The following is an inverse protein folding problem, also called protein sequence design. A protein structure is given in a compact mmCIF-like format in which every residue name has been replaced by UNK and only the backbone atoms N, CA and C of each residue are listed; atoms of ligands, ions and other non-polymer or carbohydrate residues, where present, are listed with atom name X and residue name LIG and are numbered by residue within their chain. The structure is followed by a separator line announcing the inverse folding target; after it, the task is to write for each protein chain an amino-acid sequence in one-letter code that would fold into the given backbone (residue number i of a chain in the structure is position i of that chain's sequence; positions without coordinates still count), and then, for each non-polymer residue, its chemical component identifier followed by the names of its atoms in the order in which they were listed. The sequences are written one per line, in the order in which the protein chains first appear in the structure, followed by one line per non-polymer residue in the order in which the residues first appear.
data_IF_306772177242
#
_entry.id   IF_306772177242
#
_cell.length_a   1.000
_cell.length_b   1.000
_cell.length_c   1.000
_cell.angle_alpha   90.00
_cell.angle_beta   90.00
_cell.angle_gamma   90.00
#
_symmetry.space_group_name_H-M   'P 1'
#
loop_
_entity.id
_entity.type
_entity.pdbx_description
1 polymer ?
#
# COMPACT_ATOMS: atom_id res chain seq x y z
N UNK A 1 9.05 10.42 -31.24
CA UNK A 1 9.17 9.88 -29.61
C UNK A 1 10.43 11.08 -29.23
N UNK A 2 10.73 11.99 -29.25
CA UNK A 2 11.96 12.47 -28.22
C UNK A 2 12.65 11.34 -27.09
N UNK A 3 14.05 11.44 -27.29
CA UNK A 3 15.31 10.93 -26.39
C UNK A 3 14.69 11.80 -25.13
N UNK A 4 15.26 10.59 -23.93
CA UNK A 4 14.46 11.16 -22.71
C UNK A 4 16.05 12.21 -22.34
N UNK A 5 16.86 12.21 -22.91
CA UNK A 5 17.89 13.47 -22.58
C UNK A 5 17.54 14.73 -23.19
N UNK A 6 16.27 14.59 -23.95
CA UNK A 6 15.41 15.82 -25.09
C UNK A 6 14.52 16.69 -23.32
N UNK A 7 15.11 16.16 -22.33
CA UNK A 7 14.19 16.55 -21.49
C UNK A 7 14.76 17.30 -20.47
N UNK A 8 14.24 18.94 -20.28
CA UNK A 8 14.90 20.23 -19.17
C UNK A 8 15.38 19.43 -18.32
N UNK A 9 16.79 20.18 -18.07
CA UNK A 9 17.78 19.49 -16.47
C UNK A 9 18.11 18.24 -16.36
N UNK A 10 17.54 17.18 -17.71
CA UNK A 10 18.22 16.07 -17.67
C UNK A 10 20.11 15.95 -16.90
N UNK A 11 19.68 15.34 -16.46
CA UNK A 11 21.66 15.16 -15.53
C UNK A 11 21.39 15.93 -14.87
N UNK A 12 20.95 17.35 -14.21
CA UNK A 12 21.19 18.50 -13.35
C UNK A 12 20.56 17.99 -12.04
N UNK A 13 21.82 18.02 -11.04
CA UNK A 13 21.18 17.86 -9.95
C UNK A 13 20.68 19.33 -8.98
N UNK A 14 19.59 19.50 -8.54
CA UNK A 14 18.99 20.40 -7.39
C UNK A 14 19.19 20.16 -6.04
N UNK A 15 20.10 20.47 -5.79
CA UNK A 15 20.48 20.49 -3.89
C UNK A 15 19.67 20.64 -3.03
N UNK A 16 18.95 22.43 -3.15
CA UNK A 16 18.16 23.15 -2.26
C UNK A 16 17.10 23.59 -3.05
N UNK A 17 16.05 22.71 -3.48
CA UNK A 17 14.92 22.70 -3.88
C UNK A 17 14.25 24.12 -3.11
N UNK A 18 13.52 25.06 -3.45
CA UNK A 18 13.03 26.13 -3.18
C UNK A 18 11.34 26.34 -3.71
N UNK A 19 10.64 26.16 -2.56
CA UNK A 19 9.29 26.55 -3.03
C UNK A 19 8.82 27.59 -3.10
N UNK A 20 8.39 28.61 -4.05
CA UNK A 20 7.41 29.69 -4.26
C UNK A 20 6.62 30.38 -3.24
N UNK A 21 5.99 29.39 -2.37
CA UNK A 21 4.51 29.50 -1.35
C UNK A 21 3.97 28.13 -1.16
N UNK A 22 3.49 28.32 -0.08
CA UNK A 22 3.12 26.81 0.62
C UNK A 22 1.96 26.18 -0.22
N UNK A 23 1.45 26.66 -1.23
CA UNK A 23 0.78 26.44 -2.40
C UNK A 23 1.49 25.30 -3.34
N UNK A 24 2.93 25.98 -3.48
CA UNK A 24 3.97 24.77 -4.83
C UNK A 24 4.30 23.88 -3.91
N UNK A 25 4.40 24.05 -2.31
CA UNK A 25 4.67 23.11 -1.32
C UNK A 25 3.84 21.80 -1.32
N UNK A 26 2.35 22.43 -1.17
CA UNK A 26 1.55 21.31 -1.11
C UNK A 26 1.33 20.69 -1.93
N UNK A 27 1.15 21.31 -3.26
CA UNK A 27 -0.05 20.12 -4.68
C UNK A 27 1.25 21.37 -6.03
N UNK A 28 1.88 20.25 -6.31
CA UNK A 28 2.26 20.36 -7.99
C UNK A 28 1.87 19.37 -8.77
N UNK A 29 1.71 20.41 -10.57
CA UNK A 29 1.11 19.88 -11.19
C UNK A 29 2.25 20.03 -12.43
N UNK A 30 2.66 18.83 -13.03
CA UNK A 30 3.49 19.23 -13.75
C UNK A 30 2.96 18.32 -15.29
N UNK A 31 3.31 18.92 -16.51
CA UNK A 31 2.98 18.39 -18.09
C UNK A 31 2.61 16.76 -17.84
N UNK A 32 1.99 16.37 -18.34
CA UNK A 32 1.71 14.45 -17.97
C UNK A 32 2.52 14.08 -18.99
N UNK A 33 2.81 15.09 -20.32
CA UNK A 33 3.39 14.76 -21.44
C UNK A 33 4.92 14.61 -21.29
N UNK A 34 5.38 15.66 -20.34
CA UNK A 34 6.66 15.62 -19.97
C UNK A 34 7.30 14.45 -19.10
N UNK A 35 6.20 13.71 -18.28
CA UNK A 35 6.04 12.93 -17.00
C UNK A 35 6.10 11.45 -18.22
N UNK A 36 5.52 11.50 -19.28
CA UNK A 36 5.20 10.35 -20.13
C UNK A 36 6.28 10.21 -20.69
N UNK A 37 6.88 11.09 -21.32
CA UNK A 37 8.63 11.49 -21.91
C UNK A 37 9.50 10.68 -21.11
N UNK A 38 9.27 11.25 -20.20
CA UNK A 38 10.61 10.60 -18.93
C UNK A 38 10.25 8.96 -18.40
N UNK A 39 8.66 8.88 -17.94
CA UNK A 39 8.59 7.59 -17.32
C UNK A 39 7.59 7.01 -17.99
N UNK A 40 7.14 6.80 -19.35
CA UNK A 40 5.68 6.20 -19.57
C UNK A 40 5.28 5.19 -18.49
N UNK A 41 5.80 4.11 -18.49
CA UNK A 41 5.35 3.01 -17.73
C UNK A 41 4.39 3.69 -16.06
N UNK A 42 5.45 4.45 -15.72
CA UNK A 42 4.81 5.26 -14.17
C UNK A 42 3.35 6.06 -14.14
N UNK A 43 3.68 6.60 -15.83
CA UNK A 43 2.52 7.18 -16.11
C UNK A 43 1.00 6.12 -16.21
N UNK A 44 1.38 5.48 -16.59
CA UNK A 44 0.87 4.24 -17.30
C UNK A 44 0.04 3.91 -15.68
N UNK A 45 0.94 3.92 -14.55
CA UNK A 45 0.86 3.04 -13.35
C UNK A 45 -0.26 4.34 -12.45
N UNK A 46 -0.08 5.09 -12.89
CA UNK A 46 -0.83 6.47 -12.11
C UNK A 46 -2.20 6.22 -12.71
N UNK A 47 -2.31 6.47 -13.83
CA UNK A 47 -3.91 6.40 -14.43
C UNK A 47 -4.22 4.81 -13.97
N UNK A 48 -3.29 3.84 -14.42
CA UNK A 48 -4.30 2.52 -14.14
C UNK A 48 -4.59 2.85 -12.08
N UNK A 49 -3.98 3.26 -11.35
CA UNK A 49 -4.00 3.30 -9.62
C UNK A 49 -5.15 4.45 -9.66
N UNK A 50 -5.18 5.22 -9.92
CA UNK A 50 -6.16 6.61 -10.47
C UNK A 50 -7.86 5.93 -10.80
N UNK A 51 -8.01 5.28 -12.18
CA UNK A 51 -9.06 4.79 -12.47
C UNK A 51 -9.80 3.79 -11.57
N UNK A 52 -8.85 2.75 -10.98
CA UNK A 52 -8.94 1.64 -10.54
C UNK A 52 -9.67 1.86 -9.07
N UNK A 53 -8.43 2.71 -8.14
CA UNK A 53 -9.73 3.61 -7.11
C UNK A 53 -11.00 3.91 -7.33
N UNK A 54 -10.93 5.23 -8.66
CA UNK A 54 -12.46 5.47 -8.78
C UNK A 54 -13.74 4.41 -8.96
N UNK A 55 -13.19 3.42 -9.28
CA UNK A 55 -14.17 2.16 -10.17
C UNK A 55 -14.40 1.87 -8.52
N UNK A 56 -13.13 1.09 -7.51
CA UNK A 56 -13.97 0.81 -6.43
C UNK A 56 -14.39 1.76 -5.46
N UNK A 57 -14.39 3.14 -5.47
CA UNK A 57 -15.48 4.12 -4.75
C UNK A 57 -16.59 3.84 -5.34
N UNK A 58 -16.55 3.86 -6.49
CA UNK A 58 -18.18 3.53 -7.28
C UNK A 58 -18.56 2.26 -6.78
N UNK A 59 -17.90 1.41 -6.54
CA UNK A 59 -18.37 0.14 -6.21
C UNK A 59 -18.95 -0.12 -5.14
N UNK A 60 -17.93 0.70 -4.13
CA UNK A 60 -18.01 0.21 -2.98
C UNK A 60 -19.62 1.82 -2.33
N UNK A 61 -20.15 2.53 -2.77
CA UNK A 61 -21.30 3.15 -3.18
C UNK A 61 -22.59 2.29 -3.30
N UNK A 62 -22.20 1.85 -4.82
CA UNK A 62 -23.17 0.50 -5.17
C UNK A 62 -23.66 -0.84 -4.55
N UNK A 63 -22.42 -1.09 -4.46
CA UNK A 63 -22.88 -2.42 -3.40
C UNK A 63 -23.11 -1.69 -1.53
N UNK A 64 -23.30 -0.83 -1.72
CA UNK A 64 -24.21 0.11 -0.02
C UNK A 64 -23.49 -0.73 1.09
N UNK A 65 -24.13 -1.03 2.11
CA UNK A 65 -23.47 -1.19 3.53
C UNK A 65 -22.36 0.12 4.05
N UNK A 66 -21.50 -0.55 4.45
CA UNK A 66 -20.43 0.45 5.06
C UNK A 66 -19.47 0.47 4.21
N UNK A 67 -19.27 -0.25 3.38
CA UNK A 67 -18.26 -0.36 2.33
C UNK A 67 -17.66 0.98 1.88
N UNK A 68 -18.52 2.34 1.71
CA UNK A 68 -17.67 3.59 1.24
C UNK A 68 -17.42 4.15 2.38
N UNK A 69 -17.64 3.67 3.69
CA UNK A 69 -16.60 4.08 4.93
C UNK A 69 -15.82 3.45 5.01
N UNK A 70 -15.44 2.38 4.86
CA UNK A 70 -14.70 1.19 4.86
C UNK A 70 -13.05 1.86 3.80
N UNK A 71 -14.04 2.04 2.55
CA UNK A 71 -13.30 2.51 1.64
C UNK A 71 -12.17 3.83 2.73
N UNK A 72 -13.21 5.01 2.69
CA UNK A 72 -12.83 6.05 3.36
C UNK A 72 -11.44 5.58 4.74
N UNK A 73 -11.39 4.80 5.14
CA UNK A 73 -10.94 4.56 6.42
C UNK A 73 -9.72 4.01 6.06
N UNK A 74 -10.15 3.16 4.61
CA UNK A 74 -8.25 3.06 3.62
C UNK A 74 -7.43 4.00 3.28
N UNK A 75 -8.44 4.99 2.46
CA UNK A 75 -7.88 6.39 2.11
C UNK A 75 -6.96 7.10 3.54
N UNK A 76 -7.65 7.23 4.46
CA UNK A 76 -7.24 7.42 6.12
C UNK A 76 -5.75 7.02 6.14
N UNK A 77 -6.32 5.16 6.02
CA UNK A 77 -4.78 4.66 6.99
C UNK A 77 -3.63 5.15 5.90
N UNK A 78 -3.58 5.18 4.19
CA UNK A 78 -2.86 5.49 3.57
C UNK A 78 -2.41 6.76 3.31
N UNK A 79 -3.04 7.97 3.66
CA UNK A 79 -2.40 9.39 3.94
C UNK A 79 -1.43 9.01 5.29
N UNK A 80 -2.21 8.87 6.16
CA UNK A 80 -1.41 8.63 7.59
C UNK A 80 -0.39 7.35 7.22
N UNK A 81 0.09 6.64 6.77
CA UNK A 81 0.80 6.14 6.95
C UNK A 81 2.13 6.35 6.18
N UNK A 82 1.89 7.30 4.63
CA UNK A 82 2.65 8.14 3.83
C UNK A 82 3.14 9.70 5.03
N UNK A 83 2.21 10.22 5.09
CA UNK A 83 3.04 11.29 6.07
C UNK A 83 3.41 10.60 7.24
N UNK A 84 3.64 9.51 7.96
CA UNK A 84 4.62 9.12 8.99
C UNK A 84 5.98 9.01 8.56
N UNK A 85 5.49 8.23 7.34
CA UNK A 85 7.14 7.63 7.02
C UNK A 85 7.71 9.19 6.71
N UNK A 86 7.25 10.12 6.18
CA UNK A 86 7.92 11.30 5.58
C UNK A 86 8.52 12.18 6.51
N UNK A 87 7.72 12.32 8.01
CA UNK A 87 7.84 12.73 9.03
C UNK A 87 9.11 12.39 9.72
N UNK A 88 9.16 11.15 9.90
CA UNK A 88 10.00 10.24 11.14
C UNK A 88 11.63 10.00 10.39
N UNK A 89 12.36 10.17 10.48
CA UNK A 89 14.16 10.14 9.83
C UNK A 89 14.31 8.59 9.65
N UNK A 90 13.86 8.16 10.63
CA UNK A 90 14.03 6.58 11.06
C UNK A 90 13.56 5.74 9.85
N UNK A 91 12.41 6.15 9.85
CA UNK A 91 11.60 5.53 8.53
C UNK A 91 11.20 6.50 6.84
N UNK A 92 11.95 7.34 7.12
CA UNK A 92 12.14 7.54 5.42
C UNK A 92 13.13 7.17 4.67
N UNK A 93 12.34 5.32 4.09
CA UNK A 93 13.48 4.68 3.59
C UNK A 93 12.99 4.77 1.85
N UNK A 94 12.36 5.86 1.23
CA UNK A 94 11.98 5.44 0.18
C UNK A 94 11.92 6.78 -0.72
N UNK A 95 11.75 7.34 -1.93
CA UNK A 95 11.43 8.37 -2.79
C UNK A 95 11.12 7.97 -4.07
N UNK A 96 9.90 8.56 -4.09
CA UNK A 96 9.07 8.62 -5.39
C UNK A 96 9.87 9.63 -6.35
N UNK A 97 9.66 9.02 -7.49
CA UNK A 97 9.66 9.79 -8.85
C UNK A 97 8.24 10.99 -8.99
N UNK A 98 8.64 11.47 -9.84
CA UNK A 98 7.23 12.78 -10.07
C UNK A 98 6.47 12.15 -11.20
N UNK A 99 5.17 12.14 -10.73
CA UNK A 99 3.87 11.98 -11.89
C UNK A 99 3.61 13.31 -12.15
N UNK A 100 2.51 13.26 -12.45
CA UNK A 100 1.79 14.10 -12.95
C UNK A 100 1.25 15.11 -11.53
N UNK A 101 0.66 14.94 -10.84
CA UNK A 101 0.09 15.19 -9.57
C UNK A 101 0.80 15.05 -8.59
N UNK A 102 2.14 15.96 -7.74
CA UNK A 102 2.55 15.37 -6.91
C UNK A 102 2.22 16.54 -5.23
N UNK A 103 1.88 15.74 -4.38
CA UNK A 103 1.81 16.39 -2.84
C UNK A 103 2.92 16.75 -2.08
N UNK A 104 2.48 17.69 -1.05
CA UNK A 104 3.71 17.80 0.47
C UNK A 104 5.09 17.74 -0.30
N UNK A 105 5.71 18.82 -0.34
CA UNK A 105 6.70 19.11 -1.13
C UNK A 105 7.53 18.07 -2.25
N UNK A 106 6.54 17.61 -3.18
CA UNK A 106 7.07 17.02 -4.26
C UNK A 106 7.20 15.59 -3.99
N UNK A 107 6.81 15.06 -2.35
CA UNK A 107 7.43 13.45 -2.43
C UNK A 107 6.34 12.47 -2.80
N UNK A 108 4.86 13.03 -2.39
CA UNK A 108 3.79 12.28 -2.56
C UNK A 108 3.09 12.10 -3.51
N UNK A 109 3.68 11.43 -4.66
CA UNK A 109 2.51 11.57 -5.87
C UNK A 109 0.70 10.74 -5.51
N UNK A 110 -0.11 11.74 -5.82
CA UNK A 110 -1.37 11.40 -5.34
C UNK A 110 -1.60 10.17 -5.87
N UNK A 111 -1.60 9.17 -6.68
CA UNK A 111 -2.14 7.89 -7.02
C UNK A 111 -1.72 7.23 -5.74
N UNK A 112 -0.40 7.70 -5.27
CA UNK A 112 0.11 6.63 -4.06
C UNK A 112 -1.16 6.57 -2.72
N UNK A 113 -1.48 7.55 -2.80
CA UNK A 113 -3.18 7.51 -1.45
C UNK A 113 -4.02 6.98 -1.96
N UNK A 114 -4.29 6.55 -3.33
CA UNK A 114 -5.14 5.84 -3.54
C UNK A 114 -4.82 4.50 -4.18
N UNK A 115 -3.57 3.80 -4.00
CA UNK A 115 -2.85 2.97 -4.09
C UNK A 115 -3.31 1.49 -2.98
N UNK A 116 -3.62 2.56 -1.62
CA UNK A 116 -4.45 1.38 -0.72
C UNK A 116 -5.35 1.30 -0.78
N UNK A 117 -6.02 2.12 -1.07
CA UNK A 117 -7.79 1.85 -1.79
C UNK A 117 -7.69 0.61 -2.93
N UNK A 118 -6.98 0.15 -3.66
CA UNK A 118 -6.75 -0.96 -4.78
C UNK A 118 -6.52 -1.71 -3.82
N UNK A 119 -5.15 -2.03 -3.00
CA UNK A 119 -5.01 -3.06 -2.70
C UNK A 119 -6.12 -3.42 -1.73
N UNK A 120 -6.02 -2.86 -0.16
CA UNK A 120 -6.85 -2.79 0.91
C UNK A 120 -8.08 -3.30 0.53
N UNK A 121 -9.12 -2.02 -0.26
CA UNK A 121 -10.51 -2.63 -0.52
C UNK A 121 -10.78 -3.62 -1.21
N UNK A 122 -9.96 -4.17 -2.40
CA UNK A 122 -10.22 -5.31 -3.09
C UNK A 122 -9.71 -6.38 -2.38
N UNK A 123 -8.94 -6.51 -1.44
CA UNK A 123 -8.56 -7.10 -0.37
C UNK A 123 -9.23 -7.63 0.40
N UNK A 124 -9.79 -7.01 1.13
CA UNK A 124 -11.20 -7.22 2.17
C UNK A 124 -12.58 -7.04 1.99
N UNK A 125 -13.23 -6.61 0.31
CA UNK A 125 -14.02 -7.15 -0.70
C UNK A 125 -13.77 -8.64 -0.81
N UNK A 126 -13.09 -8.79 -1.27
CA UNK A 126 -12.65 -10.58 -1.58
C UNK A 126 -12.51 -11.38 -0.62
N UNK A 127 -12.35 -11.18 0.73
CA UNK A 127 -12.08 -12.05 1.59
C UNK A 127 -13.35 -11.78 2.65
N UNK A 128 -14.08 -10.88 2.33
CA UNK A 128 -15.76 -11.28 2.99
C UNK A 128 -16.63 -11.91 2.71
N UNK A 129 -16.15 -12.28 1.39
CA UNK A 129 -16.76 -13.52 0.63
C UNK A 129 -16.27 -14.91 0.89
N UNK A 130 -15.54 -14.67 1.83
CA UNK A 130 -15.04 -16.39 2.23
C UNK A 130 -16.16 -16.46 3.89
N UNK A 131 -16.72 -15.81 4.34
CA UNK A 131 -17.38 -15.81 5.33
C UNK A 131 -16.58 -15.87 6.32
N UNK A 132 -15.55 -15.88 6.53
CA UNK A 132 -14.32 -16.25 7.64
C UNK A 132 -14.73 -15.85 8.84
N UNK A 133 -14.26 -16.57 10.32
CA UNK A 133 -14.93 -15.66 11.51
C UNK A 133 -14.03 -14.47 11.87
N UNK A 134 -14.63 -13.59 12.40
CA UNK A 134 -14.11 -12.10 13.02
C UNK A 134 -12.79 -12.38 13.25
N UNK A 135 -12.38 -13.00 13.82
CA UNK A 135 -10.53 -12.92 14.17
C UNK A 135 -9.62 -13.44 13.04
N UNK A 136 -9.95 -14.44 12.24
CA UNK A 136 -9.44 -14.82 10.97
C UNK A 136 -9.68 -13.74 9.53
N UNK A 137 -10.55 -13.23 9.17
CA UNK A 137 -10.97 -12.41 8.65
C UNK A 137 -9.91 -11.24 8.09
N UNK A 138 -9.58 -10.56 9.44
CA UNK A 138 -8.35 -9.22 8.93
C UNK A 138 -6.57 -10.11 8.56
N UNK A 139 -6.43 -11.30 9.02
CA UNK A 139 -5.42 -12.01 8.77
C UNK A 139 -5.47 -11.98 7.21
N UNK A 140 -6.84 -12.50 6.66
CA UNK A 140 -6.99 -13.13 5.09
C UNK A 140 -6.90 -11.82 4.67
N UNK A 141 -7.57 -10.88 4.80
CA UNK A 141 -7.15 -9.23 4.45
C UNK A 141 -5.64 -9.13 4.33
N UNK A 142 -5.23 -9.20 5.09
CA UNK A 142 -3.68 -8.74 5.04
C UNK A 142 -2.98 -10.09 3.51
N UNK A 143 -3.20 -11.00 4.36
CA UNK A 143 -2.40 -11.99 2.48
C UNK A 143 -3.02 -11.51 1.09
N UNK A 144 -4.30 -11.17 1.45
CA UNK A 144 -4.89 -10.98 -0.02
C UNK A 144 -3.77 -9.07 -0.37
N UNK A 145 -4.06 -8.75 0.57
CA UNK A 145 -2.97 -7.04 0.40
C UNK A 145 -1.89 -7.40 -0.21
N UNK A 146 -1.14 -8.18 0.10
CA UNK A 146 0.26 -8.60 -0.49
C UNK A 146 0.28 -9.54 -1.69
N UNK A 147 -0.97 -10.63 -1.57
CA UNK A 147 -0.39 -10.95 -3.25
C UNK A 147 -1.11 -10.03 -4.11
N UNK A 148 -2.04 -8.30 -4.15
CA UNK A 148 -2.61 -7.76 -4.87
C UNK A 148 -1.42 -6.46 -5.12
N UNK A 149 -0.29 -6.26 -3.87
CA UNK A 149 1.04 -5.46 -3.80
C UNK A 149 2.19 -6.42 -4.48
N UNK A 150 2.70 -7.51 -4.58
CA UNK A 150 3.45 -8.13 -5.48
C UNK A 150 4.19 -7.57 -6.48
N UNK A 151 3.30 -7.68 -7.36
CA UNK A 151 3.00 -7.18 -9.02
C UNK A 151 3.46 -5.77 -9.02
N UNK A 152 3.15 -5.17 -8.19
CA UNK A 152 2.92 -3.38 -8.38
C UNK A 152 4.72 -3.36 -7.92
N UNK A 153 4.90 -4.01 -6.54
CA UNK A 153 5.97 -3.45 -5.79
C UNK A 153 7.49 -3.73 -6.39
N UNK A 154 7.28 -5.31 -7.08
CA UNK A 154 8.39 -5.66 -8.35
C UNK A 154 8.50 -4.77 -9.20
N UNK A 155 7.43 -4.98 -9.61
CA UNK A 155 7.62 -4.30 -11.32
C UNK A 155 8.36 -2.56 -11.07
N UNK A 156 7.28 -1.79 -10.02
CA UNK A 156 7.85 -0.20 -10.29
C UNK A 156 9.23 0.01 -9.58
N UNK A 157 9.43 -0.95 -8.77
CA UNK A 157 11.06 -0.67 -8.03
C UNK A 157 11.80 -1.27 -9.65
N UNK A 158 11.52 -1.75 -10.06
CA UNK A 158 12.16 -1.99 -11.70
C UNK A 158 12.03 -1.16 -12.28
N UNK A 159 11.09 -0.09 -12.42
CA UNK A 159 11.56 1.11 -13.78
C UNK A 159 11.49 2.08 -12.58
N UNK A 160 12.25 2.16 -11.25
CA UNK A 160 12.24 2.92 -10.78
C UNK A 160 10.98 4.36 -10.45
N UNK A 161 9.85 3.66 -10.33
CA UNK A 161 8.71 4.57 -9.87
C UNK A 161 9.01 4.62 -8.04
N UNK A 162 9.68 4.09 -7.63
CA UNK A 162 10.40 4.60 -6.25
C UNK A 162 11.47 3.98 -6.85
N UNK A 163 12.46 4.64 -5.24
CA UNK A 163 13.67 4.00 -4.82
C UNK A 163 13.92 3.59 -3.61
N UNK A 164 14.32 2.95 -3.19
CA UNK A 164 14.76 2.25 -1.45
C UNK A 164 16.20 2.81 -1.30
N UNK A 165 15.86 3.16 0.22
CA UNK A 165 17.41 3.52 0.50
C UNK A 165 18.55 2.33 0.78
N UNK A 166 19.54 2.43 0.33
CA UNK A 166 20.15 1.58 -0.31
C UNK A 166 21.08 0.30 0.58
N UNK A 167 21.46 1.49 1.43
CA UNK A 167 22.26 1.08 2.78
C UNK A 167 22.09 0.83 3.96
N UNK A 168 20.28 1.51 4.65
CA UNK A 168 19.18 0.96 5.55
C UNK A 168 19.74 -0.17 6.01
N UNK A 169 20.10 -0.55 7.02
CA UNK A 169 20.26 -2.17 7.62
C UNK A 169 18.76 -2.89 8.10
N UNK A 170 17.61 -1.75 8.43
CA UNK A 170 15.77 -2.36 8.42
C UNK A 170 15.40 -3.02 7.52
N UNK A 171 16.16 -2.59 6.03
CA UNK A 171 15.46 -2.78 4.23
C UNK A 171 16.24 -3.18 3.49
N UNK A 172 17.36 -3.99 4.36
CA UNK A 172 18.52 -4.45 3.67
C UNK A 172 18.34 -5.73 2.51
N UNK A 173 17.45 -7.12 3.03
CA UNK A 173 17.48 -7.78 2.92
C UNK A 173 16.26 -7.74 1.73
N UNK A 174 16.71 -8.10 0.72
CA UNK A 174 15.65 -7.67 -0.76
C UNK A 174 15.38 -9.06 -1.79
N UNK A 175 13.81 -8.88 -2.46
CA UNK A 175 13.76 -9.80 -3.15
C UNK A 175 13.40 -8.53 -4.17
N UNK A 176 14.06 -9.38 -5.79
CA UNK A 176 13.82 -8.16 -6.68
C UNK A 176 14.09 -6.38 -6.74
N UNK A 177 15.48 -6.41 -6.03
CA UNK A 177 15.23 -5.29 -5.62
C UNK A 177 14.45 -4.43 -4.32
N UNK A 178 13.31 -4.95 -4.22
CA UNK A 178 12.48 -4.71 -3.35
C UNK A 178 12.13 -5.63 -1.62
N UNK A 179 12.82 -4.16 -0.83
CA UNK A 179 12.64 -5.17 0.71
C UNK A 179 11.56 -5.97 0.79
N UNK A 180 12.26 -7.05 1.77
CA UNK A 180 11.60 -8.28 2.23
C UNK A 180 10.42 -7.52 3.51
N UNK A 181 11.00 -6.29 3.95
CA UNK A 181 9.77 -5.67 4.68
C UNK A 181 8.78 -4.78 4.37
N UNK A 182 8.80 -4.35 3.19
CA UNK A 182 7.70 -3.85 2.43
C UNK A 182 6.34 -4.75 2.40
N UNK A 183 7.04 -6.61 1.96
CA UNK A 183 5.46 -7.46 2.32
C UNK A 183 4.84 -7.65 3.81
N UNK A 184 6.07 -7.23 4.88
CA UNK A 184 5.90 -7.04 6.61
C UNK A 184 4.64 -6.58 6.58
N UNK A 185 5.11 -4.84 6.14
CA UNK A 185 3.96 -4.00 6.43
C UNK A 185 3.14 -4.21 5.80
N UNK A 186 2.48 -4.31 4.51
CA UNK A 186 1.58 -4.83 4.12
C UNK A 186 0.33 -5.39 4.67
N UNK A 187 1.48 -6.76 5.08
CA UNK A 187 0.73 -7.80 5.69
C UNK A 187 0.29 -7.22 6.60
N UNK A 188 0.83 -6.81 7.69
CA UNK A 188 0.68 -6.43 9.53
C UNK A 188 -0.19 -5.12 9.34
N UNK A 189 0.02 -4.08 8.51
CA UNK A 189 -0.54 -3.08 8.61
C UNK A 189 -2.06 -3.59 8.18
N UNK A 190 -2.47 -3.84 6.83
CA UNK A 190 -3.83 -4.66 6.50
C UNK A 190 -4.35 -5.22 7.39
N UNK A 191 -3.98 -6.27 8.01
CA UNK A 191 -4.39 -7.19 8.96
C UNK A 191 -4.68 -5.90 11.02
N UNK A 192 -3.65 -4.99 11.02
CA UNK A 192 -3.99 -4.33 11.75
C UNK A 192 -5.38 -3.21 11.65
N UNK A 193 -5.25 -2.42 10.66
CA UNK A 193 -6.54 -1.63 10.41
C UNK A 193 -7.67 -2.21 9.89
N UNK A 194 -8.01 -3.71 9.36
CA UNK A 194 -9.17 -4.23 9.60
C UNK A 194 -9.39 -4.89 10.74
N UNK A 195 -8.51 -5.29 11.54
CA UNK A 195 -8.75 -5.42 13.39
C UNK A 195 -9.60 -4.19 13.66
N UNK A 196 -9.02 -3.34 13.83
CA UNK A 196 -9.63 -1.88 14.25
C UNK A 196 -10.99 -1.27 13.56
N UNK A 197 -10.85 -1.58 12.30
CA UNK A 197 -12.21 -1.32 12.02
C UNK A 197 -13.34 -1.91 12.84
N UNK A 198 -12.86 -3.18 11.92
CA UNK A 198 -14.26 -4.50 13.13
C UNK A 198 -13.95 -3.94 14.64
N UNK A 199 -13.38 -3.54 15.01
CA UNK A 199 -13.18 -3.00 16.89
C UNK A 199 -13.94 -2.32 17.19
N UNK A 200 -13.29 -0.76 16.62
CA UNK A 200 -13.91 0.35 16.73
C UNK A 200 -15.82 0.23 16.41
N UNK A 201 -16.02 -0.72 15.37
CA UNK A 201 -17.08 -0.76 14.92
C UNK A 201 -18.24 -1.03 15.56
N UNK A 202 -17.66 -2.16 15.82
CA UNK A 202 -18.51 -3.00 17.28
C UNK A 202 -18.81 -1.71 18.69
N UNK A 203 -17.74 -1.25 19.31
CA UNK A 203 -17.81 -0.52 20.00
C UNK A 203 -18.69 0.80 19.77
N UNK A 204 -18.63 0.88 18.70
CA UNK A 204 -19.24 2.58 18.49
C UNK A 204 -20.70 2.35 17.98
N UNK A 205 -20.55 1.52 17.03
CA UNK A 205 -21.98 1.33 16.06
C UNK A 205 -22.80 -0.15 17.14
N UNK A 206 -22.24 -1.13 18.09
CA UNK A 206 -23.10 -1.55 18.19
C UNK A 206 -23.05 -3.11 17.39
N UNK A 207 -22.31 -3.18 16.36
CA UNK A 207 -22.73 -4.10 15.33
C UNK A 207 -21.30 -3.81 14.28
N UNK A 208 -20.48 -5.07 14.04
CA UNK A 208 -19.55 -5.13 12.65
C UNK A 208 -20.27 -5.82 11.56
N UNK A 209 -21.65 -6.13 11.34
CA UNK A 209 -21.94 -6.32 9.81
C UNK A 209 -21.88 -5.49 8.68
N UNK A 210 -20.98 -5.97 8.08
CA UNK A 210 -20.96 -5.61 6.71
C UNK A 210 -22.16 -4.89 5.88
N UNK A 211 -23.24 -5.47 6.05
CA UNK A 211 -24.44 -4.91 5.13
C UNK A 211 -25.41 -3.62 5.73
N UNK A 212 -24.83 -3.90 7.26
CA UNK A 212 -25.69 -2.40 7.97
C UNK A 212 -24.77 -1.23 7.91
N UNK A 213 -26.09 -0.07 8.36
CA UNK A 213 -25.00 1.17 8.09
C UNK A 213 -25.75 2.33 9.44
N UNK A 214 -24.82 2.43 10.26
CA UNK A 214 -24.78 3.30 11.34
C UNK A 214 -25.39 4.70 11.21
N UNK A 215 -25.03 5.80 12.07
CA UNK A 215 -25.29 6.88 11.23
C UNK A 215 -23.74 7.66 10.60
N UNK A 216 -23.95 8.35 10.00
CA UNK A 216 -23.00 8.75 8.83
C UNK A 216 -21.31 9.31 10.14
N UNK A 217 -21.62 10.01 11.27
CA UNK A 217 -20.86 10.33 11.95
C UNK A 217 -20.12 9.45 12.51
N UNK A 218 -20.94 8.31 13.04
CA UNK A 218 -20.20 7.22 13.91
C UNK A 218 -19.47 6.09 12.86
N UNK A 219 -20.21 5.95 11.24
CA UNK A 219 -19.11 5.55 10.70
C UNK A 219 -17.61 6.13 10.23
N UNK A 220 -18.10 7.07 9.96
CA UNK A 220 -16.59 8.19 9.78
C UNK A 220 -15.85 8.20 10.86
N UNK A 221 -16.03 8.03 12.30
CA UNK A 221 -15.29 8.25 13.22
C UNK A 221 -14.66 6.88 13.26
N UNK A 222 -15.29 5.36 13.33
CA UNK A 222 -14.37 4.81 12.85
C UNK A 222 -13.50 4.08 12.21
N UNK A 223 -13.96 4.99 10.88
CA UNK A 223 -12.98 5.03 9.78
C UNK A 223 -11.69 5.65 9.67
N UNK A 224 -12.06 6.56 10.46
CA UNK A 224 -10.86 7.72 10.97
C UNK A 224 -9.83 6.86 11.85
N UNK A 225 -10.55 6.19 12.88
CA UNK A 225 -9.95 5.92 13.83
C UNK A 225 -9.06 4.17 13.61
N UNK A 226 -9.83 3.69 12.57
CA UNK A 226 -9.31 2.64 12.23
C UNK A 226 -7.91 2.64 11.37
N UNK A 227 -8.20 3.68 10.21
CA UNK A 227 -7.01 4.58 9.60
C UNK A 227 -5.78 5.23 10.29
N UNK A 228 -6.23 5.56 11.48
CA UNK A 228 -4.97 6.00 12.22
C UNK A 228 -4.46 4.92 12.91
N UNK A 229 -4.86 3.48 13.24
CA UNK A 229 -4.66 2.64 13.93
C UNK A 229 -3.78 1.55 13.38
N UNK A 230 -4.14 1.60 12.10
CA UNK A 230 -3.23 0.59 10.88
C UNK A 230 -1.97 0.13 10.86
N UNK A 231 -1.38 1.78 10.95
CA UNK A 231 0.07 1.95 10.89
C UNK A 231 0.70 1.40 12.23
N UNK A 232 0.40 1.96 13.62
CA UNK A 232 0.74 1.81 14.75
C UNK A 232 0.13 0.11 15.12
N UNK A 233 -0.18 -0.45 14.94
CA UNK A 233 -1.34 -1.75 15.00
C UNK A 233 -0.41 -2.67 14.37
N UNK A 234 0.34 -2.66 13.18
CA UNK A 234 1.56 -3.13 12.26
C UNK A 234 2.54 -2.76 12.96
N UNK A 235 2.76 -1.64 13.60
CA UNK A 235 4.92 -1.73 13.41
C UNK A 235 4.02 -2.22 15.25
N UNK A 236 3.44 -2.63 16.24
CA UNK A 236 3.41 -3.30 16.95
C UNK A 236 3.67 -5.07 17.03
N UNK A 237 2.95 -5.86 16.07
CA UNK A 237 3.55 -6.87 15.26
C UNK A 237 4.89 -6.88 14.88
N UNK A 238 5.34 -5.58 14.47
CA UNK A 238 6.93 -5.60 13.94
C UNK A 238 7.73 -5.69 15.51
N UNK A 239 7.16 -5.47 16.58
CA UNK A 239 7.92 -5.01 17.77
C UNK A 239 7.79 -6.98 18.52
N UNK A 240 6.90 -7.61 18.17
CA UNK A 240 6.63 -8.88 18.84
C UNK A 240 7.52 -10.02 17.91
N UNK A 241 7.11 -9.84 17.05
CA UNK A 241 7.00 -11.00 16.01
C UNK A 241 8.59 -10.72 14.99
N UNK A 242 8.81 -10.00 14.81
CA UNK A 242 9.71 -9.52 13.77
C UNK A 242 11.17 -9.09 14.22
N UNK A 243 11.36 -7.93 15.00
CA UNK A 243 12.36 -7.47 15.92
C UNK A 243 13.32 -8.73 16.66
N UNK A 244 12.73 -9.66 17.40
CA UNK A 244 13.27 -10.50 18.23
C UNK A 244 13.82 -11.39 16.94
N UNK A 245 13.11 -11.66 16.36
CA UNK A 245 13.99 -12.63 15.28
C UNK A 245 14.81 -12.23 14.07
N UNK A 246 14.93 -10.92 13.74
CA UNK A 246 15.67 -10.44 12.99
C UNK A 246 16.88 -9.68 13.74
N UNK A 247 16.90 -8.88 14.79
CA UNK A 247 18.20 -8.01 15.16
C UNK A 247 18.36 -8.62 16.57
N UNK A 248 17.72 -9.97 17.21
CA UNK A 248 18.26 -10.34 18.70
C UNK A 248 19.02 -11.33 17.98
N UNK A 249 18.37 -12.10 16.72
CA UNK A 249 18.59 -13.62 16.82
C UNK A 249 19.65 -13.60 15.29
N UNK A 250 19.22 -12.65 14.52
CA UNK A 250 19.86 -12.34 12.72
C UNK A 250 19.53 -13.52 12.11
N UNK A 251 17.98 -13.60 12.04
CA UNK A 251 17.39 -14.44 11.28
C UNK A 251 16.92 -13.38 9.80
N UNK A 252 17.97 -13.94 8.81
CA UNK A 252 17.21 -12.95 7.66
C UNK A 252 15.83 -12.60 7.29
N UNK A 253 15.23 -11.87 6.89
CA UNK A 253 14.24 -11.06 6.72
C UNK A 253 13.17 -11.65 6.31
N UNK A 254 13.73 -12.55 4.57
CA UNK A 254 12.60 -13.45 4.20
C UNK A 254 12.10 -14.37 4.96
N UNK A 255 13.20 -15.31 6.28
CA UNK A 255 12.35 -15.95 6.59
C UNK A 255 11.56 -15.45 7.68
N UNK A 256 11.41 -14.32 8.41
CA UNK A 256 10.17 -13.68 9.60
C UNK A 256 9.46 -13.67 8.37
N UNK A 257 9.26 -12.97 7.35
CA UNK A 257 8.58 -12.82 6.42
C UNK A 257 7.94 -14.61 5.98
N UNK A 258 8.06 -15.87 5.81
CA UNK A 258 7.67 -16.71 5.40
C UNK A 258 7.14 -16.94 6.85
N UNK A 259 7.56 -17.01 7.98
CA UNK A 259 6.94 -17.28 9.14
C UNK A 259 5.57 -16.63 9.45
N UNK A 260 5.24 -15.44 9.51
CA UNK A 260 4.14 -14.67 9.60
C UNK A 260 3.36 -15.26 8.23
N UNK A 261 3.69 -15.23 7.01
CA UNK A 261 2.52 -15.44 6.27
C UNK A 261 1.92 -17.33 6.38
N UNK A 262 3.33 -17.78 6.22
CA UNK A 262 2.72 -19.00 7.37
C UNK A 262 1.66 -19.72 8.28
N UNK A 263 2.04 -18.76 9.42
CA UNK A 263 1.05 -18.76 10.63
C UNK A 263 -0.18 -17.72 10.49
N UNK A 264 -0.43 -16.88 9.31
CA UNK A 264 -1.38 -16.72 8.74
C UNK A 264 -2.22 -17.13 7.98
N UNK A 265 -1.57 -17.85 7.10
CA UNK A 265 -2.29 -18.66 6.06
C UNK A 265 -2.68 -20.09 7.30
N UNK A 266 -2.29 -20.86 8.20
CA UNK A 266 -2.41 -21.94 8.80
C UNK A 266 -3.58 -21.35 10.05
N UNK A 267 -3.92 -20.01 10.14
CA UNK A 267 -4.67 -19.31 11.02
C UNK A 267 -6.12 -19.46 10.11
N UNK A 268 -6.20 -19.10 9.08
CA UNK A 268 -7.17 -18.67 7.76
C UNK A 268 -7.53 -19.87 7.70
N UNK A 269 -6.87 -21.13 7.28
CA UNK A 269 -7.00 -22.34 7.12
C UNK A 269 -7.58 -23.47 8.04
N UNK A 270 -7.38 -23.06 9.29
CA UNK A 270 -7.76 -23.39 10.39
C UNK A 270 -9.45 -22.87 10.49
N UNK A 271 -9.46 -21.63 10.41
CA UNK A 271 -10.68 -20.81 10.97
C UNK A 271 -11.71 -21.41 9.46
N UNK A 272 -11.60 -21.68 8.19
CA UNK A 272 -11.92 -21.46 7.50
C UNK A 272 -13.10 -23.61 7.26
N UNK A 273 -11.70 -23.94 8.21
CA UNK A 273 -12.37 -25.78 9.06
C UNK A 273 -13.15 -25.42 9.67
N UNK A 274 -13.55 -24.69 10.10
CA UNK A 274 -14.04 -24.23 11.60
C UNK A 274 -15.35 -23.17 11.75
N UNK A 275 -15.91 -23.07 10.17
CA UNK A 275 -16.47 -21.95 9.62
C UNK A 275 -18.38 -22.39 10.11
N UNK A 276 -18.64 -21.30 10.76
CA UNK A 276 -20.15 -21.40 11.24
C UNK A 276 -21.23 -22.37 9.59
N UNK A 277 -22.24 -23.05 10.38
CA UNK A 277 -23.50 -23.63 9.57
C UNK A 277 -23.72 -22.45 8.08
N UNK A 278 -23.43 -21.97 7.24
CA UNK A 278 -24.28 -20.94 6.52
C UNK A 278 -23.08 -20.55 5.95
N UNK A 279 -21.99 -20.39 6.62
CA UNK A 279 -20.44 -20.04 5.41
C UNK A 279 -20.11 -20.07 4.31
N UNK A 280 -20.74 -21.37 4.20
CA UNK A 280 -20.70 -22.18 2.41
C UNK A 280 -22.08 -21.46 1.89
N UNK A 281 -21.40 -21.44 0.54
CA UNK A 281 -22.53 -20.94 -0.51
C UNK A 281 -23.67 -22.19 -0.57
N UNK A 282 -24.54 -21.09 -0.16
CA UNK A 282 -26.01 -22.47 -0.41
C UNK A 282 -26.41 -22.45 -2.14
N UNK A 283 -27.32 -23.89 -2.12
CA UNK A 283 -27.72 -23.91 -3.01
C UNK A 283 -28.93 -22.67 -3.44
N UNK A 284 -28.75 -22.24 -4.60
CA UNK A 284 -29.60 -20.83 -4.65
C UNK A 284 -29.20 -19.28 -4.70
N UNK A 285 -28.02 -19.43 -4.03
CA UNK A 285 -27.58 -18.08 -4.01
C UNK A 285 -26.86 -17.68 -4.90
N UNK A 286 -27.07 -16.66 -5.75
CA UNK A 286 -26.79 -16.57 -7.14
C UNK A 286 -25.62 -15.31 -6.62
N UNK A 287 -25.21 -15.49 -7.97
CA UNK A 287 -23.58 -14.47 -7.99
C UNK A 287 -23.58 -13.13 -8.29
N UNK A 288 -23.18 -12.63 -7.43
CA UNK A 288 -23.90 -10.92 -7.78
C UNK A 288 -22.87 -10.37 -8.55
N UNK A 289 -23.51 -9.44 -9.15
CA UNK A 289 -22.43 -8.48 -10.36
C UNK A 289 -21.65 -8.13 -9.77
N UNK A 290 -21.34 -7.53 -8.88
CA UNK A 290 -20.45 -6.59 -8.28
C UNK A 290 -18.89 -7.28 -7.60
N UNK A 291 -18.92 -8.33 -8.27
CA UNK A 291 -17.90 -9.67 -7.49
C UNK A 291 -17.15 -9.55 -9.25
N UNK A 292 -18.07 -9.25 -9.92
CA UNK A 292 -17.06 -9.15 -11.57
C UNK A 292 -16.43 -7.63 -11.60
N UNK A 293 -16.78 -6.65 -10.80
CA UNK A 293 -15.80 -5.60 -10.77
C UNK A 293 -14.62 -5.27 -10.38
N UNK A 294 -15.09 -6.35 -8.87
CA UNK A 294 -13.24 -6.49 -8.07
C UNK A 294 -12.60 -7.80 -9.13
N UNK A 295 -12.80 -8.23 -10.11
CA UNK A 295 -12.26 -8.95 -10.84
C UNK A 295 -11.78 -9.26 -11.72
N UNK A 296 -12.39 -7.76 -12.62
CA UNK A 296 -12.61 -7.15 -13.44
C UNK A 296 -11.08 -6.28 -13.18
N UNK A 297 -11.35 -5.65 -12.15
CA UNK A 297 -10.08 -4.60 -11.59
C UNK A 297 -8.43 -5.07 -11.35
N UNK A 298 -9.00 -6.49 -11.03
CA UNK A 298 -7.94 -7.30 -10.69
C UNK A 298 -7.04 -7.86 -11.39
N UNK A 299 -7.95 -7.81 -12.68
CA UNK A 299 -7.17 -8.41 -14.26
C UNK A 299 -6.45 -7.41 -14.72
N UNK A 300 -6.96 -6.02 -14.90
CA UNK A 300 -6.37 -4.71 -15.16
C UNK A 300 -5.02 -4.62 -14.58
N UNK A 301 -5.16 -4.14 -13.06
CA UNK A 301 -3.67 -4.47 -11.88
C UNK A 301 -2.97 -4.92 -12.65
N UNK A 302 -3.08 -6.53 -12.27
CA UNK A 302 -2.06 -7.49 -12.57
C UNK A 302 -1.48 -7.45 -14.11
N UNK A 303 -2.68 -7.22 -15.20
CA UNK A 303 -2.54 -7.19 -16.25
C UNK A 303 -1.99 -6.21 -17.21
N UNK A 304 -1.55 -4.98 -16.22
CA UNK A 304 -0.59 -3.68 -16.72
C UNK A 304 0.85 -4.19 -16.13
N UNK A 305 1.00 -4.27 -14.78
CA UNK A 305 2.50 -5.33 -14.22
C UNK A 305 2.58 -6.57 -15.40
N UNK A 306 2.29 -7.43 -15.79
CA UNK A 306 2.81 -8.20 -16.42
C UNK A 306 3.20 -7.81 -18.17
N UNK A 307 1.99 -6.51 -18.25
CA UNK A 307 2.38 -5.93 -19.73
C UNK A 307 4.15 -5.49 -19.61
N UNK A 308 3.96 -4.54 -18.36
CA UNK A 308 5.22 -3.57 -18.21
C UNK A 308 7.00 -4.57 -18.46
N UNK A 309 6.22 -6.09 -17.87
CA UNK A 309 7.49 -6.60 -17.66
C UNK A 309 7.91 -7.48 -18.71
N UNK A 310 6.51 -7.51 -19.52
CA UNK A 310 6.95 -8.26 -20.50
C UNK A 310 7.66 -7.22 -21.92
N UNK A 311 6.96 -6.10 -22.20
CA UNK A 311 7.10 -5.43 -23.44
C UNK A 311 7.75 -4.15 -23.06
N UNK A 312 8.57 -3.57 -21.57
CA UNK A 312 8.77 -2.40 -21.25
C UNK A 312 10.38 -2.94 -20.52
N UNK A 313 10.91 -2.26 -21.29
CA UNK A 313 12.70 -2.28 -21.02
C UNK A 313 12.98 -0.48 -19.98
N UNK A 314 13.51 -1.09 -18.86
CA UNK A 314 13.28 0.13 -17.75
C UNK A 314 14.96 0.84 -18.44
N UNK A 315 15.69 0.77 -19.32
CA UNK A 315 16.83 1.25 -19.62
C UNK A 315 16.67 2.76 -20.19
N UNK A 316 15.04 2.41 -20.98
CA UNK A 316 14.57 3.90 -22.16
C UNK A 316 13.73 4.91 -20.80
N UNK A 317 13.61 4.48 -19.97
CA UNK A 317 13.02 5.58 -19.07
C UNK A 317 14.05 6.21 -18.14
N UNK A 318 13.82 7.35 -17.34
CA UNK A 318 14.50 8.10 -16.82
C UNK A 318 13.57 8.64 -15.34
N UNK A 319 13.84 8.44 -14.11
CA UNK A 319 13.60 8.85 -13.27
C UNK A 319 13.94 10.21 -12.64
N UNK A 320 12.93 11.01 -12.19
CA UNK A 320 13.13 12.56 -12.17
C UNK A 320 12.61 12.78 -10.81
N UNK A 321 12.72 13.33 -10.02
CA UNK A 321 12.42 13.79 -8.44
C UNK A 321 13.46 13.43 -7.48
N UNK A 322 12.81 13.49 -6.24
CA UNK A 322 13.63 13.45 -5.06
C UNK A 322 14.29 11.93 -4.95
N UNK A 323 15.75 11.78 -4.41
CA UNK A 323 16.25 10.50 -4.71
C UNK A 323 17.24 10.65 -3.12
N UNK A 324 17.96 9.07 -3.43
CA UNK A 324 18.69 9.42 -1.88
C UNK A 324 20.08 10.00 -2.41
N UNK A 325 20.52 11.12 -1.57
CA UNK A 325 21.56 12.05 -1.70
C UNK A 325 22.46 11.61 -2.08
N UNK A 326 23.35 11.71 -2.92
CA UNK A 326 24.95 10.78 -3.48
C UNK A 326 25.75 11.63 -2.70
N UNK A 327 26.53 10.51 -2.05
CA UNK A 327 27.77 11.47 -0.87
C UNK A 327 28.99 10.83 -0.92
N UNK A 328 29.69 11.59 0.00
CA UNK A 328 30.69 10.56 0.75
C UNK A 328 30.10 8.85 1.47
N UNK A 329 30.34 7.71 0.83
CA UNK A 329 30.19 6.79 1.00
C UNK A 329 30.72 6.27 2.70
N UNK A 330 31.43 6.95 3.37
CA UNK A 330 32.27 6.75 4.62
C UNK A 330 31.43 7.91 5.42
N UNK A 331 30.50 8.47 4.86
CA UNK A 331 29.58 9.30 6.25
C UNK A 331 28.19 8.02 7.00
N UNK A 332 28.07 8.54 8.50
CA UNK A 332 27.29 7.34 8.80
C UNK A 332 26.26 8.12 9.25
N UNK A 333 24.75 7.68 9.47
CA UNK A 333 23.67 8.26 9.93
C UNK A 333 23.70 7.63 11.64
N UNK A 334 22.89 7.83 12.62
CA UNK A 334 22.37 7.02 13.40
C UNK A 334 21.12 6.20 13.29
N UNK A 335 20.88 5.30 13.21
CA UNK A 335 19.62 4.36 13.09
C UNK A 335 18.88 3.88 14.25
N UNK A 336 17.65 4.57 14.90
CA UNK A 336 17.39 4.45 15.51
C UNK A 336 15.91 2.77 15.90
N UNK A 337 16.70 1.55 16.09
CA UNK A 337 15.53 0.70 16.30
C UNK A 337 14.49 0.67 17.26
N UNK A 338 13.50 -0.10 17.03
CA UNK A 338 12.37 0.14 18.41
C UNK A 338 12.73 -0.07 19.65
N UNK A 339 13.96 -1.15 20.25
CA UNK A 339 14.38 -1.25 20.95
C UNK A 339 16.22 -0.27 21.50
N UNK A 340 16.14 0.63 20.83
CA UNK A 340 17.23 1.54 20.91
C UNK A 340 18.48 1.12 21.16
N UNK A 341 18.85 0.41 20.39
CA UNK A 341 19.87 -0.51 20.10
C UNK A 341 20.48 0.44 18.38
#
# INVERSE_FOLDING_TARGET
MGHPQDLKGFGEEIGDYKFENWLDWFIHVRSPFEAYKAQPTYILSEWMVLTVAAISLCHAFYVGGRWKYHWLGIWVHGVTTEMIAFAMPDIDSYWHSQTSIMLLGRRLPLHITMLYPVFMYHAAYMVAHLKLPRWAEPMAAGLVEVLVDIPYDITAVKFAHWTWHDTDPNIFDRHYWVPWNSYYFHLTFGTAFTFALHFFRRKITGTDDKGVVSTPGKEILCAVLAGLCGMPGGVLQFIFLYHPLHDTFGIHTENCVIIIISLYVLIVWAADRMAPMGSRKQPGETFHWSALIIAFNMIFHHGLYLWMVLFKNPEEEVSIGLHEPTGNCSQTSDVYTAFGM
#
